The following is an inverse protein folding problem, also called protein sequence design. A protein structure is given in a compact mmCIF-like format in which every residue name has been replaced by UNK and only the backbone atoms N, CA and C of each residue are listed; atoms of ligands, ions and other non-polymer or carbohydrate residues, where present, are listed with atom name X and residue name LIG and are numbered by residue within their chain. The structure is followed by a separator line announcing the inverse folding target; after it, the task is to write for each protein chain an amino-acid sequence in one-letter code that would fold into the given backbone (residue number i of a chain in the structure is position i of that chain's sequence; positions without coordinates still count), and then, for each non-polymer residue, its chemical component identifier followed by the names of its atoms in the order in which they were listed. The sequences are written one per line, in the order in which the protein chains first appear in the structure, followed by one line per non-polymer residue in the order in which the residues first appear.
data_IF_729386350033
#
_entry.id   IF_729386350033
#
_cell.length_a   1.000
_cell.length_b   1.000
_cell.length_c   1.000
_cell.angle_alpha   90.00
_cell.angle_beta   90.00
_cell.angle_gamma   90.00
#
_symmetry.space_group_name_H-M   'P 1'
#
loop_
_entity.id
_entity.type
_entity.pdbx_description
1 polymer ?
#
# COMPACT_ATOMS: atom_id res chain seq x y z
N UNK A 1 -59.50 -48.67 -75.79
CA UNK A 1 -60.34 -49.74 -75.28
C UNK A 1 -59.76 -50.47 -74.30
N UNK A 2 -60.10 -50.55 -72.93
CA UNK A 2 -59.72 -51.22 -71.67
C UNK A 2 -59.18 -52.47 -71.85
N UNK A 3 -58.03 -53.10 -71.94
CA UNK A 3 -57.78 -54.47 -70.59
C UNK A 3 -56.83 -54.35 -69.90
N UNK A 4 -56.52 -54.94 -68.47
CA UNK A 4 -55.52 -54.81 -67.41
C UNK A 4 -54.60 -56.16 -67.68
N UNK A 5 -53.56 -56.29 -66.97
CA UNK A 5 -52.47 -57.20 -66.59
C UNK A 5 -52.01 -56.70 -65.51
N UNK A 6 -51.75 -57.51 -64.44
CA UNK A 6 -51.34 -57.04 -62.85
C UNK A 6 -50.27 -57.72 -62.95
N UNK A 7 -49.15 -57.52 -62.15
CA UNK A 7 -48.48 -58.23 -61.02
C UNK A 7 -47.80 -57.35 -59.99
N UNK A 8 -47.69 -57.40 -58.76
CA UNK A 8 -47.53 -57.53 -57.72
C UNK A 8 -45.90 -57.49 -57.20
N UNK A 9 -45.90 -56.54 -55.95
CA UNK A 9 -46.32 -56.21 -54.90
C UNK A 9 -45.80 -55.41 -53.87
N UNK A 10 -46.81 -54.93 -52.69
CA UNK A 10 -46.51 -54.14 -51.99
C UNK A 10 -46.56 -54.88 -50.47
N UNK A 11 -45.55 -55.04 -49.34
CA UNK A 11 -45.46 -55.51 -48.76
C UNK A 11 -45.81 -54.34 -47.39
N UNK A 12 -46.81 -53.88 -46.87
CA UNK A 12 -46.98 -53.36 -45.60
C UNK A 12 -46.61 -54.13 -44.23
N UNK A 13 -45.87 -53.62 -43.67
CA UNK A 13 -46.14 -53.81 -42.02
C UNK A 13 -44.88 -53.45 -40.99
N UNK A 14 -45.59 -52.61 -40.39
CA UNK A 14 -45.71 -52.49 -38.83
C UNK A 14 -45.45 -51.33 -37.94
N UNK A 15 -46.50 -50.54 -37.18
CA UNK A 15 -46.36 -50.16 -35.88
C UNK A 15 -45.53 -48.99 -35.28
N UNK A 16 -46.82 -48.56 -35.67
CA UNK A 16 -47.49 -47.73 -33.92
C UNK A 16 -46.33 -46.42 -33.71
N UNK A 17 -46.92 -44.89 -33.44
CA UNK A 17 -46.55 -44.19 -32.84
C UNK A 17 -45.79 -43.78 -31.64
N UNK A 18 -44.72 -43.02 -31.44
CA UNK A 18 -44.55 -42.57 -29.97
C UNK A 18 -43.89 -41.32 -29.95
N UNK A 19 -44.37 -40.37 -29.47
CA UNK A 19 -43.85 -38.92 -29.10
C UNK A 19 -41.71 -38.78 -29.35
N UNK A 20 -41.23 -37.35 -30.50
CA UNK A 20 -40.24 -37.27 -30.15
C UNK A 20 -40.53 -35.95 -30.02
N UNK A 21 -40.00 -35.09 -28.90
CA UNK A 21 -39.24 -33.85 -28.41
C UNK A 21 -39.21 -33.30 -29.71
N UNK A 22 -39.74 -31.89 -29.59
CA UNK A 22 -39.12 -30.60 -30.54
C UNK A 22 -37.84 -30.44 -29.60
N UNK A 23 -36.70 -31.18 -30.33
CA UNK A 23 -35.31 -30.80 -30.06
C UNK A 23 -35.45 -29.11 -30.73
N UNK A 24 -34.71 -28.29 -29.47
CA UNK A 24 -34.76 -26.67 -29.36
C UNK A 24 -33.64 -26.95 -30.41
N UNK A 25 -33.71 -25.91 -31.11
CA UNK A 25 -32.60 -25.16 -32.06
C UNK A 25 -31.39 -24.62 -31.55
N UNK A 26 -30.28 -24.77 -31.92
CA UNK A 26 -29.58 -23.99 -31.83
C UNK A 26 -29.96 -22.38 -31.69
N UNK A 27 -29.95 -21.82 -30.47
CA UNK A 27 -29.72 -20.01 -30.64
C UNK A 27 -28.60 -19.83 -30.39
N UNK A 28 -27.61 -18.85 -31.67
CA UNK A 28 -26.94 -17.99 -31.81
C UNK A 28 -26.43 -17.46 -30.72
N UNK A 29 -25.57 -17.45 -29.67
CA UNK A 29 -25.13 -16.56 -28.69
C UNK A 29 -25.33 -15.23 -29.72
N UNK A 30 -25.96 -14.50 -29.56
CA UNK A 30 -26.09 -12.88 -29.55
C UNK A 30 -25.15 -11.97 -28.50
N UNK A 31 -23.49 -12.39 -28.93
CA UNK A 31 -22.56 -11.52 -28.62
C UNK A 31 -22.80 -10.38 -29.02
N UNK A 32 -23.57 -9.23 -28.10
CA UNK A 32 -23.63 -7.72 -28.39
C UNK A 32 -22.35 -7.70 -27.60
N UNK A 33 -21.61 -7.08 -28.64
CA UNK A 33 -19.95 -6.75 -28.40
C UNK A 33 -20.27 -4.99 -27.97
N UNK A 34 -21.55 -4.57 -28.28
CA UNK A 34 -21.17 -2.62 -29.07
C UNK A 34 -20.98 -1.73 -27.43
N UNK A 35 -20.33 -2.45 -26.90
CA UNK A 35 -20.21 -1.67 -25.60
C UNK A 35 -18.41 -1.58 -25.28
N UNK A 36 -17.65 -1.59 -26.32
CA UNK A 36 -16.32 -1.68 -26.66
C UNK A 36 -15.72 -0.30 -27.18
N UNK A 37 -14.91 0.57 -27.14
CA UNK A 37 -14.41 1.60 -27.55
C UNK A 37 -13.35 0.69 -28.72
N UNK A 38 -13.02 1.05 -29.88
CA UNK A 38 -11.81 0.17 -30.65
C UNK A 38 -11.03 1.41 -30.44
N UNK A 39 -9.72 0.53 -30.24
CA UNK A 39 -8.39 1.14 -30.50
C UNK A 39 -7.53 1.66 -32.17
N UNK A 40 -7.39 3.05 -32.49
CA UNK A 40 -7.26 3.30 -33.38
C UNK A 40 -5.83 2.59 -34.51
N UNK A 41 -6.08 2.33 -35.57
CA UNK A 41 -5.09 1.78 -36.49
C UNK A 41 -3.36 2.52 -35.88
N UNK A 42 -3.07 3.75 -35.91
CA UNK A 42 -2.05 4.48 -35.59
C UNK A 42 -1.80 4.06 -33.83
N UNK A 43 -2.51 3.91 -33.10
CA UNK A 43 -2.09 3.26 -31.11
C UNK A 43 -2.19 2.11 -31.38
N UNK A 44 -2.41 1.27 -32.57
CA UNK A 44 -2.65 -0.21 -32.21
C UNK A 44 -1.11 -0.74 -32.68
N UNK A 45 -0.12 0.13 -33.31
CA UNK A 45 1.43 -0.43 -33.42
C UNK A 45 2.30 -0.11 -31.86
N UNK A 46 1.86 1.46 -31.41
CA UNK A 46 2.23 1.49 -30.22
C UNK A 46 1.81 1.16 -29.14
N UNK A 47 0.52 0.43 -29.27
CA UNK A 47 0.31 0.05 -27.79
C UNK A 47 0.04 -1.88 -27.70
N UNK A 48 1.19 -1.98 -29.13
CA UNK A 48 1.54 -3.55 -30.09
C UNK A 48 3.28 -3.77 -28.96
N UNK A 49 3.79 -2.80 -29.37
CA UNK A 49 5.13 -2.56 -28.78
C UNK A 49 5.56 -2.35 -27.07
N UNK A 50 4.51 -2.14 -26.73
CA UNK A 50 3.89 -2.12 -24.85
C UNK A 50 3.95 -3.08 -24.71
N UNK A 51 3.24 -4.29 -25.46
CA UNK A 51 2.60 -5.60 -25.01
C UNK A 51 3.92 -6.48 -25.37
N UNK A 52 4.77 -6.57 -26.41
CA UNK A 52 5.84 -7.25 -26.89
C UNK A 52 7.03 -6.85 -26.05
N UNK A 53 7.05 -5.77 -25.78
CA UNK A 53 8.08 -5.34 -24.59
C UNK A 53 7.94 -5.09 -23.01
N UNK A 54 6.52 -5.62 -22.83
CA UNK A 54 5.53 -5.26 -21.70
C UNK A 54 6.31 -3.84 -20.38
N UNK A 55 6.36 -2.78 -21.15
CA UNK A 55 6.46 -1.29 -20.95
C UNK A 55 4.91 -1.17 -19.90
N UNK A 56 5.43 -0.75 -18.69
CA UNK A 56 4.31 -0.53 -17.91
C UNK A 56 4.06 0.72 -18.04
N UNK A 57 2.91 0.98 -18.84
CA UNK A 57 1.53 2.22 -18.99
C UNK A 57 1.25 2.45 -17.57
N UNK A 58 0.54 4.15 -17.71
CA UNK A 58 -0.34 4.71 -16.62
C UNK A 58 -1.58 4.60 -17.50
N UNK A 59 -2.47 4.36 -16.87
CA UNK A 59 -4.21 4.92 -17.13
C UNK A 59 -5.03 5.40 -16.18
N UNK A 60 -5.57 6.35 -16.12
CA UNK A 60 -6.57 6.69 -15.47
C UNK A 60 -7.66 6.33 -15.41
N UNK A 61 -8.50 5.63 -14.27
CA UNK A 61 -9.78 5.09 -14.48
C UNK A 61 -10.51 6.12 -14.79
N UNK A 62 -12.03 6.04 -15.88
CA UNK A 62 -12.73 6.65 -15.75
C UNK A 62 -14.13 6.06 -15.69
N UNK A 63 -14.95 5.35 -15.55
CA UNK A 63 -15.75 4.56 -15.52
C UNK A 63 -15.80 2.92 -14.98
N UNK A 64 -16.35 2.62 -13.97
CA UNK A 64 -16.53 0.87 -13.39
C UNK A 64 -18.04 0.88 -13.92
N UNK A 65 -18.30 -0.33 -14.68
CA UNK A 65 -19.30 -0.47 -15.58
C UNK A 65 -19.46 -1.99 -15.50
N UNK A 66 -20.94 -2.56 -15.23
CA UNK A 66 -20.82 -4.14 -15.66
C UNK A 66 -20.91 -4.33 -17.05
N UNK A 67 -20.04 -5.25 -17.57
CA UNK A 67 -19.73 -5.62 -18.87
C UNK A 67 -19.89 -7.19 -19.13
N UNK A 68 -20.51 -7.34 -20.32
CA UNK A 68 -20.37 -9.01 -20.82
C UNK A 68 -18.30 -9.00 -21.66
N UNK A 69 -17.73 -9.53 -20.91
CA UNK A 69 -16.26 -9.87 -21.04
C UNK A 69 -15.56 -10.80 -21.32
N UNK A 70 -14.76 -11.17 -21.99
CA UNK A 70 -14.47 -12.43 -22.35
C UNK A 70 -13.26 -12.77 -21.43
N UNK A 71 -13.61 -14.24 -20.54
CA UNK A 71 -12.84 -14.20 -20.07
C UNK A 71 -11.67 -14.92 -20.19
N UNK A 72 -10.42 -15.11 -19.78
CA UNK A 72 -9.40 -15.95 -20.67
C UNK A 72 -9.84 -17.74 -20.65
N UNK A 73 -11.20 -18.11 -20.35
CA UNK A 73 -11.68 -19.38 -20.50
C UNK A 73 -12.17 -19.57 -21.78
N UNK A 74 -12.47 -18.40 -22.83
CA UNK A 74 -13.00 -18.28 -24.04
C UNK A 74 -14.98 -18.02 -23.87
N UNK A 75 -15.14 -18.43 -22.67
CA UNK A 75 -16.24 -17.42 -21.81
C UNK A 75 -16.59 -16.49 -22.00
N UNK A 76 -17.67 -15.40 -22.40
CA UNK A 76 -18.44 -14.05 -21.73
C UNK A 76 -18.81 -14.43 -21.16
N UNK A 77 -18.85 -13.26 -19.63
CA UNK A 77 -19.16 -13.84 -18.40
C UNK A 77 -19.24 -12.10 -18.17
N UNK A 78 -20.71 -12.00 -17.47
CA UNK A 78 -20.86 -10.29 -17.01
C UNK A 78 -20.05 -10.04 -15.82
N UNK A 79 -19.42 -8.75 -15.84
CA UNK A 79 -18.21 -8.99 -14.65
C UNK A 79 -18.07 -7.68 -14.37
N UNK A 80 -17.75 -7.09 -13.33
CA UNK A 80 -17.34 -5.32 -13.17
C UNK A 80 -15.86 -5.23 -14.18
N UNK A 81 -16.39 -3.95 -15.07
CA UNK A 81 -15.10 -3.97 -15.70
C UNK A 81 -14.68 -2.60 -15.71
N UNK A 82 -13.48 -2.13 -15.37
CA UNK A 82 -12.94 -0.80 -15.33
C UNK A 82 -12.53 -0.51 -16.95
N UNK A 83 -13.21 1.04 -17.13
CA UNK A 83 -12.87 1.44 -18.43
C UNK A 83 -11.93 2.51 -18.04
N UNK A 84 -10.76 2.51 -18.81
CA UNK A 84 -9.29 3.44 -18.22
C UNK A 84 -8.85 4.07 -19.75
N UNK A 85 -8.19 5.36 -19.68
CA UNK A 85 -7.74 6.05 -21.00
C UNK A 85 -6.26 5.90 -20.95
N UNK A 86 -5.81 5.32 -21.57
CA UNK A 86 -4.43 5.14 -21.11
C UNK A 86 -3.57 5.93 -22.58
N UNK A 87 -2.59 6.77 -22.35
CA UNK A 87 -1.92 8.21 -23.15
C UNK A 87 -3.01 8.70 -23.34
N UNK A 88 -3.12 9.47 -24.76
CA UNK A 88 -3.68 10.70 -24.43
C UNK A 88 -5.42 10.22 -24.98
N UNK A 89 -5.59 9.52 -25.72
CA UNK A 89 -6.90 9.04 -26.26
C UNK A 89 -7.12 7.59 -26.55
N UNK A 90 -6.07 6.41 -26.00
CA UNK A 90 -6.88 5.28 -26.32
C UNK A 90 -7.87 4.40 -24.87
N UNK A 91 -8.40 4.09 -25.09
CA UNK A 91 -9.58 3.35 -24.39
C UNK A 91 -8.92 2.13 -24.30
N UNK A 92 -8.94 1.38 -22.67
CA UNK A 92 -8.67 0.00 -22.02
C UNK A 92 -9.36 -0.47 -21.76
N UNK A 93 -9.37 -1.80 -21.08
CA UNK A 93 -10.32 -2.50 -20.30
C UNK A 93 -9.56 -2.96 -19.46
N UNK A 94 -10.26 -3.17 -17.72
CA UNK A 94 -8.99 -4.05 -17.15
C UNK A 94 -10.68 -4.96 -16.08
N UNK A 95 -10.19 -5.82 -16.37
CA UNK A 95 -11.40 -6.93 -15.51
C UNK A 95 -10.86 -6.62 -14.23
N UNK A 96 -12.13 -6.86 -12.83
CA UNK A 96 -12.24 -6.60 -12.06
C UNK A 96 -11.51 -7.52 -11.05
N UNK A 97 -11.26 -8.79 -11.50
CA UNK A 97 -9.89 -9.83 -11.09
C UNK A 97 -8.58 -9.34 -11.00
N UNK A 98 -8.20 -7.96 -12.24
CA UNK A 98 -7.29 -7.80 -12.62
C UNK A 98 -6.63 -6.12 -11.91
N UNK A 99 -8.06 -5.61 -11.43
CA UNK A 99 -7.74 -4.30 -10.79
C UNK A 99 -6.81 -4.12 -9.97
N UNK A 100 -6.20 -4.99 -9.41
CA UNK A 100 -4.76 -4.44 -8.56
C UNK A 100 -4.60 -5.50 -7.47
N UNK A 101 -2.90 -5.00 -6.81
CA UNK A 101 -2.89 -6.61 -5.50
C UNK A 101 -4.05 -6.58 -4.25
N UNK A 102 -4.72 -5.27 -4.07
CA UNK A 102 -5.54 -5.20 -3.20
C UNK A 102 -6.92 -4.14 -3.99
N UNK A 103 -7.92 -5.03 -4.79
CA UNK A 103 -9.23 -4.02 -4.62
C UNK A 103 -9.61 -4.07 -3.60
N UNK A 104 -10.52 -2.75 -3.51
CA UNK A 104 -11.07 -2.19 -3.02
C UNK A 104 -12.66 -2.97 -2.67
N UNK A 105 -13.43 -2.58 -1.44
CA UNK A 105 -14.55 -3.14 -1.76
C UNK A 105 -15.57 -2.47 -2.06
N UNK A 106 -15.41 -1.49 -2.59
CA UNK A 106 -16.15 -0.94 -3.62
C UNK A 106 -15.28 -0.44 -4.67
N UNK A 107 -15.68 -1.32 -6.12
CA UNK A 107 -14.65 -0.65 -7.46
C UNK A 107 -14.77 0.46 -7.46
N UNK A 108 -15.78 1.46 -6.94
CA UNK A 108 -16.41 2.71 -7.87
C UNK A 108 -15.09 3.77 -7.20
N UNK A 109 -14.50 3.23 -5.75
CA UNK A 109 -13.54 3.91 -5.75
C UNK A 109 -12.48 4.71 -6.01
N UNK A 110 -11.86 3.37 -7.13
CA UNK A 110 -11.08 3.44 -8.23
C UNK A 110 -11.48 5.10 -9.15
N UNK A 111 -12.32 5.26 -9.51
CA UNK A 111 -12.29 6.21 -10.41
C UNK A 111 -11.66 7.23 -10.41
N UNK A 112 -11.16 8.18 -11.28
CA UNK A 112 -10.27 9.15 -11.04
C UNK A 112 -8.72 9.10 -10.24
N UNK A 113 -8.51 7.82 -10.31
CA UNK A 113 -6.95 7.29 -10.22
C UNK A 113 -6.72 7.11 -11.32
N UNK A 114 -4.97 7.39 -11.07
CA UNK A 114 -4.05 6.69 -12.11
C UNK A 114 -3.25 5.48 -11.53
N UNK A 115 -3.32 4.01 -12.40
CA UNK A 115 -2.72 2.84 -11.78
C UNK A 115 -2.07 2.42 -13.04
N UNK A 116 -0.19 2.34 -12.65
CA UNK A 116 -0.07 1.09 -13.51
C UNK A 116 -0.07 0.22 -14.18
N UNK A 117 -0.25 -0.13 -15.52
CA UNK A 117 -0.78 -0.99 -16.09
C UNK A 117 -0.02 -1.70 -17.01
N UNK A 118 -0.35 -3.10 -17.71
CA UNK A 118 0.05 -3.43 -18.60
C UNK A 118 -0.89 -4.26 -19.82
N UNK A 119 -0.47 -3.93 -20.67
CA UNK A 119 -1.53 -4.46 -22.08
C UNK A 119 -1.04 -6.29 -21.95
N UNK A 120 -2.00 -6.91 -21.36
CA UNK A 120 -2.08 -8.39 -21.49
C UNK A 120 -2.07 -8.80 -23.40
N UNK A 121 -3.20 -8.44 -24.04
CA UNK A 121 -3.77 -9.15 -25.26
C UNK A 121 -4.63 -8.16 -25.76
N UNK A 122 -5.11 -8.11 -26.93
CA UNK A 122 -5.85 -7.27 -27.69
C UNK A 122 -6.97 -8.15 -28.18
N UNK A 123 -8.12 -8.09 -28.09
CA UNK A 123 -9.38 -9.07 -27.78
C UNK A 123 -9.94 -8.60 -29.64
N UNK A 124 -10.04 -8.88 -30.50
CA UNK A 124 -10.62 -9.39 -31.96
C UNK A 124 -12.51 -9.34 -31.58
N UNK A 125 -12.56 -8.18 -31.68
CA UNK A 125 -14.51 -8.52 -31.93
C UNK A 125 -14.95 -8.21 -33.68
N UNK A 126 -16.21 -8.36 -33.90
CA UNK A 126 -16.33 -8.23 -35.35
C UNK A 126 -16.15 -7.07 -35.62
N UNK A 127 -16.39 -5.65 -34.50
CA UNK A 127 -16.59 -4.58 -34.87
C UNK A 127 -14.93 -3.33 -34.70
N UNK A 128 -14.26 -4.36 -33.95
CA UNK A 128 -12.52 -4.08 -34.27
C UNK A 128 -12.09 -4.72 -33.21
N UNK A 129 -10.74 -3.92 -32.68
CA UNK A 129 -9.53 -4.64 -31.19
C UNK A 129 -9.98 -3.90 -30.43
N UNK A 130 -9.93 -4.34 -29.32
CA UNK A 130 -9.82 -3.56 -28.20
C UNK A 130 -9.07 -4.08 -26.87
N UNK A 131 -8.13 -2.83 -26.62
CA UNK A 131 -7.07 -3.19 -25.65
C UNK A 131 -7.42 -4.06 -24.10
N UNK A 132 -7.41 -5.19 -23.94
CA UNK A 132 -7.11 -5.76 -22.44
C UNK A 132 -5.79 -5.64 -21.64
N UNK A 133 -5.66 -4.88 -20.42
CA UNK A 133 -5.15 -4.37 -19.33
C UNK A 133 -5.10 -4.99 -18.39
N UNK A 134 -3.81 -5.36 -17.24
CA UNK A 134 -3.99 -5.56 -16.14
C UNK A 134 -3.04 -4.99 -15.28
N UNK A 135 -3.92 -4.59 -14.24
CA UNK A 135 -3.31 -3.22 -13.05
C UNK A 135 -2.60 -4.28 -12.20
N UNK A 136 -3.16 -5.50 -11.44
CA UNK A 136 -1.96 -6.33 -11.24
C UNK A 136 -0.82 -6.61 -11.40
N UNK A 137 -0.65 -7.02 -12.82
CA UNK A 137 0.70 -7.15 -13.91
C UNK A 137 1.44 -6.20 -13.72
N UNK A 138 0.70 -4.76 -13.79
CA UNK A 138 1.46 -3.76 -13.75
C UNK A 138 2.00 -3.13 -12.36
N UNK A 139 1.28 -3.42 -11.34
CA UNK A 139 2.03 -3.39 -10.11
C UNK A 139 3.09 -4.28 -9.52
N UNK A 140 2.65 -5.57 -10.05
CA UNK A 140 3.54 -7.06 -9.74
C UNK A 140 5.21 -6.30 -10.33
N UNK A 141 4.94 -6.00 -11.65
CA UNK A 141 6.43 -5.28 -12.44
C UNK A 141 6.97 -4.26 -11.45
N UNK A 142 6.25 -3.73 -11.45
CA UNK A 142 7.15 -2.56 -10.31
C UNK A 142 7.77 -3.05 -9.15
N UNK A 143 7.20 -3.98 -8.53
CA UNK A 143 7.65 -4.60 -7.27
C UNK A 143 8.42 -5.34 -7.68
N UNK A 144 8.75 -5.78 -8.81
CA UNK A 144 10.35 -6.89 -9.22
C UNK A 144 11.07 -5.90 -9.62
N UNK A 145 11.05 -4.58 -10.57
CA UNK A 145 11.78 -4.12 -10.51
C UNK A 145 12.38 -3.22 -9.37
N UNK A 146 11.76 -3.05 -8.46
CA UNK A 146 11.95 -2.37 -6.78
C UNK A 146 13.00 -3.54 -6.51
N UNK A 147 12.46 -4.59 -6.34
CA UNK A 147 12.87 -6.15 -5.57
C UNK A 147 14.59 -6.47 -6.09
N UNK A 148 14.87 -6.23 -7.81
CA UNK A 148 15.99 -6.33 -7.93
C UNK A 148 17.22 -5.33 -8.26
N UNK A 149 16.53 -3.94 -8.00
CA UNK A 149 17.08 -3.00 -7.78
C UNK A 149 18.18 -3.09 -6.14
N UNK A 150 16.91 -2.99 -5.18
CA UNK A 150 17.25 -3.43 -3.80
C UNK A 150 18.36 -4.37 -3.78
N UNK A 151 18.41 -5.83 -4.43
CA UNK A 151 19.04 -6.77 -4.30
C UNK A 151 20.15 -6.45 -5.12
N UNK A 152 20.18 -6.03 -6.04
CA UNK A 152 21.57 -5.67 -6.45
C UNK A 152 22.30 -4.37 -5.87
N UNK A 153 21.74 -3.42 -5.34
CA UNK A 153 22.63 -3.04 -4.25
C UNK A 153 22.75 -3.11 -2.89
N UNK A 154 23.65 -3.45 -2.63
CA UNK A 154 24.00 -4.09 -1.02
C UNK A 154 23.80 -2.84 -0.05
N UNK A 155 22.37 -3.57 0.73
CA UNK A 155 21.58 -2.34 1.65
C UNK A 155 21.71 -1.33 2.23
N UNK A 156 22.17 -0.47 1.53
CA UNK A 156 21.90 1.19 2.06
C UNK A 156 21.99 1.99 1.19
N UNK A 157 20.88 1.68 0.10
CA UNK A 157 20.22 2.83 -0.40
C UNK A 157 19.13 3.76 0.18
N UNK A 158 19.53 5.26 -0.01
CA UNK A 158 18.43 6.19 0.46
C UNK A 158 17.62 5.84 -0.70
N UNK A 159 15.85 5.94 -0.73
CA UNK A 159 14.75 6.06 -1.43
C UNK A 159 14.30 7.10 -0.68
N UNK A 160 13.59 8.31 -1.82
CA UNK A 160 12.75 8.94 -1.31
C UNK A 160 11.43 8.50 -1.86
N UNK A 161 10.36 8.67 -0.85
CA UNK A 161 9.29 7.99 -0.90
C UNK A 161 8.11 9.11 -0.47
N UNK A 162 6.91 9.25 -0.87
CA UNK A 162 5.32 9.86 -0.34
C UNK A 162 4.80 8.93 0.38
N UNK A 163 4.66 9.86 1.84
CA UNK A 163 3.29 9.18 2.42
C UNK A 163 2.27 8.83 2.12
N UNK A 164 1.67 8.16 1.49
CA UNK A 164 0.47 7.58 1.21
C UNK A 164 -0.88 7.14 1.81
N UNK A 165 -0.54 6.94 3.90
CA UNK A 165 -1.37 6.53 4.36
C UNK A 165 0.04 5.98 5.67
N UNK A 166 -1.60 5.94 6.94
CA UNK A 166 -0.83 4.93 7.99
C UNK A 166 -1.88 3.80 8.45
N UNK A 167 -1.26 3.32 9.24
CA UNK A 167 -1.94 1.77 9.64
C UNK A 167 -2.26 1.59 11.30
N UNK A 168 -2.96 2.63 12.09
CA UNK A 168 -2.41 2.39 13.69
C UNK A 168 -2.55 1.44 14.22
N UNK A 169 -3.61 0.29 13.73
CA UNK A 169 -3.69 -0.75 14.40
C UNK A 169 -2.96 -1.78 14.19
N UNK A 170 -1.98 -1.56 13.23
CA UNK A 170 -0.88 -2.58 12.93
C UNK A 170 0.34 -1.18 13.24
N UNK A 171 0.49 -0.08 13.51
CA UNK A 171 1.74 0.83 13.56
C UNK A 171 2.37 0.66 12.60
N UNK A 172 2.05 1.16 11.35
CA UNK A 172 2.54 1.18 9.84
C UNK A 172 2.32 1.90 9.36
N UNK A 173 3.54 2.83 8.88
CA UNK A 173 3.44 3.91 7.59
C UNK A 173 3.55 3.46 6.74
N UNK A 174 2.42 3.43 5.90
CA UNK A 174 2.52 3.02 4.36
C UNK A 174 3.27 4.53 3.76
N UNK A 175 4.53 4.05 2.46
CA UNK A 175 4.96 5.06 1.79
C UNK A 175 5.34 4.73 0.86
N UNK A 176 4.95 5.65 -0.26
CA UNK A 176 4.99 5.06 -1.76
C UNK A 176 6.44 5.31 -2.53
N UNK A 177 7.30 4.55 -2.72
CA UNK A 177 7.89 4.46 -3.56
C UNK A 177 8.53 4.29 -4.87
N UNK A 178 8.03 5.17 -5.86
CA UNK A 178 7.96 4.74 -7.42
C UNK A 178 6.85 3.36 -7.63
N UNK A 179 5.93 3.89 -6.98
CA UNK A 179 4.50 3.42 -7.68
C UNK A 179 4.75 2.32 -6.50
N UNK A 180 5.48 1.98 -5.89
CA UNK A 180 5.55 0.72 -4.73
C UNK A 180 5.44 1.47 -3.48
N UNK A 181 4.17 0.50 -2.76
CA UNK A 181 4.06 0.77 -1.26
C UNK A 181 4.73 -0.47 -0.28
N UNK A 182 5.58 0.87 0.48
CA UNK A 182 6.76 0.18 1.12
C UNK A 182 6.02 0.26 3.05
N UNK A 183 5.69 -0.55 3.64
CA UNK A 183 5.17 -0.38 5.47
C UNK A 183 6.78 -0.35 6.11
N UNK A 184 6.41 0.80 6.63
CA UNK A 184 7.43 1.67 7.67
C UNK A 184 6.56 1.22 9.18
N UNK A 185 7.27 0.18 10.01
CA UNK A 185 7.23 0.10 11.31
C UNK A 185 7.18 1.49 12.03
N UNK A 186 6.22 1.96 13.46
CA UNK A 186 6.75 3.38 14.17
C UNK A 186 7.93 3.02 14.57
N UNK A 187 8.39 1.89 15.18
CA UNK A 187 9.72 1.58 15.58
C UNK A 187 10.73 2.39 14.75
N UNK A 188 10.83 2.06 13.77
CA UNK A 188 11.34 2.20 12.40
C UNK A 188 10.78 3.38 12.03
N UNK A 189 10.59 4.57 12.06
CA UNK A 189 10.15 5.75 11.88
C UNK A 189 11.38 6.65 11.87
N UNK A 190 10.95 6.91 13.63
CA UNK A 190 11.84 7.41 14.85
C UNK A 190 12.33 7.07 15.54
N UNK A 191 13.62 7.98 16.05
CA UNK A 191 13.83 7.37 17.51
C UNK A 191 12.70 7.57 18.55
N UNK A 192 12.15 9.13 18.36
CA UNK A 192 11.43 9.52 18.93
C UNK A 192 9.95 8.77 18.96
N UNK A 193 8.89 9.06 19.98
CA UNK A 193 7.67 8.17 19.92
C UNK A 193 7.13 8.96 19.23
N UNK A 194 6.00 7.95 18.38
CA UNK A 194 5.38 8.63 17.20
C UNK A 194 4.17 8.41 17.44
N UNK A 195 3.78 9.25 17.04
CA UNK A 195 2.01 8.73 17.14
C UNK A 195 1.14 9.10 15.84
N UNK A 196 0.22 8.31 15.72
CA UNK A 196 -0.48 8.84 14.15
C UNK A 196 -1.15 9.95 13.75
N UNK A 197 -1.02 11.05 15.06
CA UNK A 197 -1.25 12.56 14.41
C UNK A 197 -0.26 12.99 14.31
N UNK A 198 0.63 12.79 14.28
CA UNK A 198 2.06 13.27 14.00
C UNK A 198 2.50 12.81 12.27
N UNK A 199 1.38 11.89 12.02
CA UNK A 199 1.63 11.54 10.49
C UNK A 199 1.11 12.07 9.37
N UNK A 200 1.55 12.71 8.61
CA UNK A 200 0.96 13.97 7.53
C UNK A 200 0.78 13.27 5.91
N UNK A 201 -0.20 12.77 5.83
CA UNK A 201 -0.17 12.29 4.37
C UNK A 201 0.03 13.05 3.38
N UNK A 202 0.93 12.39 2.54
CA UNK A 202 1.12 13.67 1.30
C UNK A 202 2.84 13.95 1.48
N UNK A 203 3.12 13.72 2.62
CA UNK A 203 4.70 14.19 3.04
C UNK A 203 5.89 13.11 2.43
N UNK A 204 6.95 14.33 2.10
CA UNK A 204 8.54 13.75 1.39
C UNK A 204 8.97 12.97 2.49
N UNK A 205 9.41 11.50 2.19
CA UNK A 205 10.23 11.24 3.51
C UNK A 205 11.53 10.42 2.63
N UNK A 206 13.00 10.61 2.89
CA UNK A 206 13.49 9.27 2.92
C UNK A 206 13.76 8.58 3.63
N UNK A 207 13.95 6.97 3.07
CA UNK A 207 14.33 5.92 4.13
C UNK A 207 15.03 5.01 3.39
N UNK A 208 15.24 3.87 4.10
CA UNK A 208 16.57 2.95 3.52
C UNK A 208 15.22 1.63 3.56
N UNK A 209 15.32 1.12 2.83
CA UNK A 209 14.74 -0.33 2.44
C UNK A 209 15.98 -1.09 3.19
N UNK A 210 14.89 -1.98 4.07
CA UNK A 210 16.37 -3.26 4.61
C UNK A 210 15.61 -4.64 5.03
N UNK A 211 14.50 -4.76 4.32
CA UNK A 211 14.32 -5.93 4.13
C UNK A 211 12.47 -5.86 3.07
N UNK A 212 13.37 -6.79 2.43
CA UNK A 212 12.39 -7.89 1.49
C UNK A 212 11.61 -9.47 1.37
N UNK A 213 10.65 -9.34 1.67
CA UNK A 213 10.10 -10.57 1.87
C UNK A 213 9.21 -10.76 0.01
N UNK A 214 9.58 -12.03 -0.16
CA UNK A 214 8.80 -12.80 -1.32
C UNK A 214 8.11 -13.24 -0.68
N UNK A 215 6.49 -13.39 -0.82
CA UNK A 215 5.23 -14.42 -0.43
C UNK A 215 4.15 -14.17 -1.71
N UNK A 216 4.42 -15.77 -2.24
CA UNK A 216 2.97 -16.36 -3.33
C UNK A 216 3.31 -15.27 -4.36
N UNK A 217 4.58 -15.02 -4.60
CA UNK A 217 4.86 -14.35 -6.09
C UNK A 217 4.46 -12.82 -6.05
N UNK A 218 4.06 -12.17 -4.60
CA UNK A 218 4.04 -10.72 -4.17
C UNK A 218 5.43 -10.11 -3.38
N UNK A 219 5.82 -8.77 -3.29
CA UNK A 219 6.96 -8.70 -2.79
C UNK A 219 6.70 -8.01 -1.56
N UNK A 220 7.10 -7.95 -0.62
CA UNK A 220 6.97 -7.44 0.19
C UNK A 220 7.78 -6.34 0.94
N UNK A 221 7.82 -4.58 1.04
CA UNK A 221 9.02 -4.14 1.10
C UNK A 221 8.78 -3.65 2.54
N UNK A 222 9.53 -3.84 3.55
CA UNK A 222 10.09 -2.96 4.68
C UNK A 222 11.10 -1.61 4.83
N UNK A 223 10.70 -1.35 4.88
CA UNK A 223 11.52 0.38 5.40
C UNK A 223 11.96 0.88 6.60
N UNK A 224 13.03 1.55 6.65
CA UNK A 224 13.60 1.87 7.70
C UNK A 224 14.05 3.82 7.80
N UNK A 225 13.68 4.54 8.24
CA UNK A 225 13.41 6.03 8.38
C UNK A 225 14.30 6.25 9.29
N UNK A 226 14.54 5.40 10.38
CA UNK A 226 15.34 5.62 11.89
C UNK A 226 17.07 5.38 11.15
N UNK A 227 16.84 4.69 10.36
CA UNK A 227 18.54 4.14 10.35
C UNK A 227 19.27 5.09 9.74
N UNK A 228 18.37 6.25 8.83
CA UNK A 228 19.21 7.79 8.83
C UNK A 228 19.40 9.07 9.68
N UNK A 229 18.71 8.42 10.72
CA UNK A 229 18.69 9.14 12.14
C UNK A 229 20.02 8.72 12.84
N UNK A 230 21.10 10.03 13.48
CA UNK A 230 22.00 8.82 14.20
C UNK A 230 21.05 8.83 15.94
N UNK A 231 21.81 7.72 16.28
CA UNK A 231 21.38 7.30 17.03
C UNK A 231 21.70 8.03 18.30
N UNK A 232 20.56 8.09 19.45
CA UNK A 232 20.25 9.58 20.40
C UNK A 232 21.33 8.97 21.65
N UNK A 233 21.75 7.57 21.70
CA UNK A 233 22.62 7.17 22.55
C UNK A 233 24.05 7.25 22.30
N UNK A 234 24.11 7.67 21.17
CA UNK A 234 25.71 8.06 20.72
C UNK A 234 25.87 9.41 21.26
N UNK A 235 25.01 10.35 21.18
CA UNK A 235 24.78 11.77 21.72
C UNK A 235 24.59 11.84 22.86
N UNK A 236 24.53 10.98 23.67
CA UNK A 236 24.39 10.82 24.89
C UNK A 236 25.61 10.27 25.80
N UNK A 237 26.10 9.14 25.41
CA UNK A 237 27.32 8.97 25.74
C UNK A 237 28.58 10.10 25.13
N UNK A 238 28.50 10.75 24.41
CA UNK A 238 29.14 11.70 24.05
C UNK A 238 29.26 12.86 25.25
N UNK A 239 27.76 13.62 25.53
CA UNK A 239 27.50 14.10 26.86
C UNK A 239 28.33 13.36 28.35
N UNK A 240 27.80 12.59 28.46
CA UNK A 240 29.01 11.61 29.77
C UNK A 240 30.19 11.68 29.61
N UNK A 241 30.70 11.68 28.38
CA UNK A 241 32.11 12.07 28.89
C UNK A 241 32.56 13.35 28.74
N UNK A 242 32.06 14.36 28.58
CA UNK A 242 32.08 15.90 28.74
C UNK A 242 31.48 15.73 30.34
N UNK A 243 30.37 15.62 30.98
CA UNK A 243 29.78 15.54 31.90
C UNK A 243 29.40 16.59 31.75
N UNK A 244 28.37 17.23 30.73
CA UNK A 244 27.80 18.58 30.62
C UNK A 244 25.96 18.42 30.74
N UNK A 245 25.76 19.33 31.31
CA UNK A 245 24.15 19.28 31.30
C UNK A 245 23.52 19.55 30.66
N UNK A 246 22.57 19.23 30.36
CA UNK A 246 21.60 19.07 29.28
C UNK A 246 20.12 19.02 29.43
N UNK A 247 19.33 19.36 28.43
CA UNK A 247 17.67 19.36 28.51
C UNK A 247 17.34 17.99 28.70
N UNK A 248 16.55 17.41 29.68
CA UNK A 248 15.31 16.37 29.95
C UNK A 248 13.77 16.88 29.81
N UNK A 249 13.11 16.20 29.79
CA UNK A 249 10.83 16.18 29.44
C UNK A 249 11.02 15.22 30.84
N UNK A 250 10.15 15.78 31.82
CA UNK A 250 9.55 14.76 32.65
C UNK A 250 8.60 13.88 32.09
N UNK A 251 8.59 12.61 31.74
CA UNK A 251 7.67 11.98 31.22
C UNK A 251 6.32 11.30 32.11
N UNK A 252 7.16 10.70 33.18
CA UNK A 252 6.05 9.97 33.94
C UNK A 252 6.63 9.92 35.60
N UNK A 253 5.75 10.32 36.03
CA UNK A 253 5.74 10.67 37.91
C UNK A 253 5.22 9.26 38.64
N UNK A 254 5.50 8.23 38.77
CA UNK A 254 5.06 6.48 39.53
C UNK A 254 5.47 6.90 41.28
N UNK A 255 4.76 6.52 42.34
CA UNK A 255 5.28 6.98 43.52
C UNK A 255 6.10 6.02 44.04
N UNK A 256 6.13 4.51 43.12
CA UNK A 256 6.76 3.41 43.65
C UNK A 256 7.96 2.83 42.43
N UNK A 257 8.08 3.49 41.25
CA UNK A 257 9.42 3.45 40.37
C UNK A 257 9.81 4.33 40.04
N UNK A 258 9.50 5.63 40.49
CA UNK A 258 10.11 7.03 40.72
C UNK A 258 9.52 7.82 39.49
N UNK A 259 10.49 8.83 39.23
CA UNK A 259 10.82 9.56 38.22
C UNK A 259 11.30 9.13 37.00
N UNK A 260 10.43 9.35 35.89
CA UNK A 260 10.27 8.83 34.38
C UNK A 260 10.94 10.44 33.53
N UNK A 261 12.48 10.50 33.26
CA UNK A 261 12.94 11.59 32.43
C UNK A 261 13.09 11.35 31.06
N UNK A 262 12.58 11.64 30.13
CA UNK A 262 13.07 11.61 28.28
C UNK A 262 14.20 12.92 28.34
N UNK A 263 15.53 11.88 27.91
CA UNK A 263 16.31 13.03 27.98
C UNK A 263 17.40 12.81 26.29
N UNK A 264 16.55 11.88 25.62
CA UNK A 264 16.64 12.46 24.33
C UNK A 264 15.40 11.20 23.30
N UNK A 265 15.28 11.87 21.90
CA UNK A 265 13.91 11.07 21.63
C UNK A 265 13.68 9.17 21.22
N UNK A 266 12.19 9.37 22.35
CA UNK A 266 12.15 8.24 22.51
C UNK A 266 13.14 7.45 23.75
N UNK A 267 14.09 8.03 24.56
CA UNK A 267 15.15 7.51 25.43
C UNK A 267 14.79 7.93 26.63
N UNK A 268 14.31 7.31 27.69
CA UNK A 268 13.28 7.16 28.91
C UNK A 268 14.70 6.90 30.13
N UNK A 269 15.29 7.77 31.17
CA UNK A 269 15.81 7.30 32.08
C UNK A 269 15.44 7.69 33.04
N UNK A 270 15.99 6.47 34.53
CA UNK A 270 15.05 7.21 35.75
C UNK A 270 16.16 8.27 36.60
N UNK A 271 15.18 9.13 36.61
CA UNK A 271 15.42 10.76 37.02
C UNK A 271 15.55 10.37 38.95
N UNK A 272 16.77 11.31 39.21
CA UNK A 272 17.24 11.31 40.62
C UNK A 272 17.35 12.66 40.73
N UNK A 273 15.95 13.11 41.88
CA UNK A 273 16.23 14.47 42.65
C UNK A 273 17.04 14.74 43.35
N UNK A 274 17.66 16.07 43.17
CA UNK A 274 18.81 16.48 44.55
C UNK A 274 17.54 16.60 45.70
N UNK A 275 18.31 17.01 46.68
CA UNK A 275 17.37 17.06 48.26
C UNK A 275 16.87 17.98 48.10
N UNK A 276 16.96 19.05 47.58
CA UNK A 276 16.37 21.10 47.63
C UNK A 276 15.81 20.77 46.62
N UNK A 277 15.41 20.20 45.51
CA UNK A 277 14.10 19.90 44.65
C UNK A 277 12.82 20.07 44.92
N UNK A 278 11.90 20.55 44.33
CA UNK A 278 10.62 20.02 44.80
C UNK A 278 10.57 19.01 43.96
N UNK A 279 9.29 18.08 44.07
CA UNK A 279 8.71 16.77 44.04
C UNK A 279 8.24 17.16 42.44
N UNK A 280 8.22 16.40 41.66
CA UNK A 280 7.89 16.44 40.42
C UNK A 280 5.98 16.02 40.72
N UNK A 281 5.63 16.54 39.94
CA UNK A 281 4.04 16.08 40.31
C UNK A 281 3.49 15.11 38.65
N UNK A 282 2.39 14.55 39.02
CA UNK A 282 1.89 14.28 37.38
C UNK A 282 1.56 15.25 36.59
N UNK A 283 1.44 16.64 37.13
CA UNK A 283 1.16 17.55 35.60
C UNK A 283 2.39 17.66 35.50
N UNK A 284 3.39 17.68 35.74
CA UNK A 284 4.83 17.48 35.38
C UNK A 284 4.70 17.01 34.15
N UNK A 285 4.57 15.57 34.53
CA UNK A 285 4.40 14.22 33.48
C UNK A 285 3.46 14.48 32.42
N UNK A 286 2.26 14.91 32.76
CA UNK A 286 1.60 15.30 31.55
C UNK A 286 2.07 16.59 30.27
N UNK A 287 2.48 17.69 31.22
CA UNK A 287 2.75 18.84 30.22
C UNK A 287 4.49 19.03 29.39
N UNK A 288 5.23 17.19 30.12
CA UNK A 288 6.29 17.04 29.58
C UNK A 288 7.45 18.27 30.22
N UNK A 289 7.57 18.74 31.10
CA UNK A 289 7.98 19.87 32.14
C UNK A 289 9.21 19.63 31.93
N UNK A 290 9.98 20.50 31.11
CA UNK A 290 10.99 20.55 30.91
C UNK A 290 12.22 20.61 32.13
N UNK A 291 13.38 20.06 32.21
CA UNK A 291 14.41 19.93 33.41
C UNK A 291 15.77 19.93 32.61
N UNK A 292 16.73 20.57 33.68
CA UNK A 292 17.92 20.39 33.70
C UNK A 292 18.42 19.01 34.30
N UNK A 293 19.37 18.05 33.27
CA UNK A 293 19.90 16.83 33.75
C UNK A 293 21.34 17.00 33.58
N UNK A 294 22.03 15.66 34.70
CA UNK A 294 23.28 15.78 34.23
C UNK A 294 22.94 13.93 34.54
N UNK A 295 23.99 13.24 33.48
CA UNK A 295 24.06 12.26 32.99
C UNK A 295 24.82 11.21 34.26
N UNK A 296 24.20 10.42 35.30
CA UNK A 296 25.05 9.96 35.89
C UNK A 296 25.58 8.57 35.24
N UNK A 297 24.42 7.61 35.34
CA UNK A 297 25.00 6.04 34.78
C UNK A 297 24.07 6.15 33.12
N UNK A 298 24.70 5.68 32.28
CA UNK A 298 24.02 4.60 30.83
C UNK A 298 24.90 3.71 30.76
N UNK A 299 24.50 3.01 30.50
CA UNK A 299 23.91 1.11 29.80
C UNK A 299 23.67 1.06 28.47
N UNK A 300 24.54 1.49 27.65
CA UNK A 300 24.27 1.43 26.13
C UNK A 300 23.49 -0.01 25.45
N UNK A 301 24.10 -1.13 26.02
CA UNK A 301 23.78 -2.00 25.34
C UNK A 301 21.95 -2.34 25.98
N UNK A 302 21.88 -2.19 26.97
CA UNK A 302 20.08 -2.41 27.48
C UNK A 302 19.48 -0.95 27.65
N UNK A 303 19.78 0.23 26.61
CA UNK A 303 19.62 1.77 26.46
C UNK A 303 18.98 1.86 28.04
N UNK A 304 19.85 1.87 28.94
CA UNK A 304 19.02 2.19 30.55
C UNK A 304 19.97 3.39 31.02
N UNK A 305 19.52 3.95 31.81
CA UNK A 305 20.56 5.39 32.64
C UNK A 305 19.70 5.51 33.52
N UNK A 306 20.59 6.51 34.33
CA UNK A 306 20.01 7.20 35.62
C UNK A 306 20.65 8.61 34.83
N UNK A 307 19.75 9.63 35.23
CA UNK A 307 20.18 11.38 35.03
C UNK A 307 19.72 11.34 36.61
N UNK A 308 20.62 12.73 37.07
CA UNK A 308 20.31 14.07 37.84
C UNK A 308 19.41 14.94 38.16
N UNK A 309 18.43 15.16 38.35
CA UNK A 309 18.13 16.66 38.15
C UNK A 309 18.69 17.43 39.09
N UNK A 310 18.95 18.62 38.03
CA UNK A 310 19.46 19.46 39.09
C UNK A 310 18.62 20.56 39.12
N UNK A 311 17.54 21.75 38.17
CA UNK A 311 16.48 22.10 38.33
C UNK A 311 15.24 22.11 37.44
N UNK A 312 14.46 23.15 37.52
CA UNK A 312 13.68 23.56 36.54
C UNK A 312 13.58 24.89 35.98
N UNK A 313 14.40 24.81 35.01
CA UNK A 313 14.41 26.19 34.32
C UNK A 313 13.43 26.86 33.91
N UNK A 314 12.12 26.22 33.57
CA UNK A 314 10.90 27.12 33.61
C UNK A 314 10.08 26.88 34.60
N UNK A 315 10.37 26.83 35.60
CA UNK A 315 9.75 26.28 36.72
C UNK A 315 9.10 24.97 36.65
N UNK A 316 7.99 24.41 37.93
CA UNK A 316 7.53 23.77 37.84
C UNK A 316 5.90 23.85 37.07
N UNK A 317 5.23 22.88 36.09
CA UNK A 317 4.21 23.16 35.83
C UNK A 317 2.80 22.69 37.43
N UNK A 318 2.22 23.92 36.97
CA UNK A 318 1.32 24.20 37.95
C UNK A 318 -0.21 23.75 37.40
N UNK A 319 -1.13 23.66 38.21
CA UNK A 319 -2.52 23.47 38.09
C UNK A 319 -3.62 25.00 36.89
N UNK A 320 -2.62 25.76 37.56
CA UNK A 320 -3.15 27.38 36.67
C UNK A 320 -2.36 27.80 35.87
N UNK A 321 -1.05 27.19 35.32
CA UNK A 321 -0.55 28.04 34.08
C UNK A 321 -1.16 27.41 32.67
N UNK A 322 -1.70 28.51 31.87
CA UNK A 322 -2.34 28.61 30.21
C UNK A 322 -0.74 28.24 29.76
N UNK A 323 -1.09 27.73 28.54
CA UNK A 323 0.51 27.28 27.32
C UNK A 323 1.27 28.50 27.23
N UNK A 324 2.50 28.94 27.89
CA UNK A 324 2.93 29.71 27.57
C UNK A 324 4.00 28.97 26.88
N UNK A 325 4.24 29.18 25.71
CA UNK A 325 5.04 28.69 24.90
C UNK A 325 5.17 27.10 24.28
N UNK A 326 4.80 26.69 23.05
CA UNK A 326 4.95 25.40 22.04
C UNK A 326 6.13 26.45 21.05
N UNK A 327 7.11 25.54 21.16
CA UNK A 327 7.90 25.32 20.16
C UNK A 327 8.20 24.63 18.74
#
# INVERSE_FOLDING_TARGET
MTVEKETTHVAEELGMAFEQELTVGDTPVETNFNQFERVREHELEELARMKRERIIGKGLITVVSEKLFPTKNGKSERIPVLTMQIGTHTTAYCPITEAGITIPKNPQWLVGRTKPVIIEHFQKTEEGNFAVVSITAGELSLQKRLYDEVTSQEGNKVYTGTVSGHIPTAQTVLVEVRGVTIGVRYSHWSYSFVRPEDIIIGDVVELIIDKVVEKNGRYEFRGNKKKLETDPIEKLLELKKRRDRFVGKIVGVDAIAGIFVEVAPGIQFKGLKSRNLANPTEHDATNQTIVTCELLNIDAKNRKGTVRILNYPQGQSKKSNSPIYQF
#
